data_IF_809573556022
#
_entry.id   IF_809573556022
#
_cell.length_a   1.000
_cell.length_b   1.000
_cell.length_c   1.000
_cell.angle_alpha   90.00
_cell.angle_beta   90.00
_cell.angle_gamma   90.00
#
_symmetry.space_group_name_H-M   'P 1'
#
loop_
_entity.id
_entity.type
_entity.pdbx_description
1 polymer ?
#
# COMPACT_ATOMS: atom_id res chain seq x y z
N UNK A 1 37.38 -13.23 -41.17
CA UNK A 1 36.00 -13.76 -40.81
C UNK A 1 35.65 -14.64 -39.88
N UNK A 2 36.25 -13.95 -38.69
CA UNK A 2 36.54 -14.69 -37.45
C UNK A 2 35.41 -13.69 -36.33
N UNK A 3 35.39 -12.77 -36.78
CA UNK A 3 34.45 -11.07 -35.96
C UNK A 3 33.27 -11.48 -36.26
N UNK A 4 32.59 -12.06 -37.00
CA UNK A 4 30.98 -12.19 -36.99
C UNK A 4 30.72 -13.42 -35.84
N UNK A 5 31.58 -14.36 -35.86
CA UNK A 5 31.23 -15.73 -35.27
C UNK A 5 30.96 -15.17 -33.27
N UNK A 6 31.84 -14.38 -33.12
CA UNK A 6 31.66 -14.01 -31.82
C UNK A 6 30.72 -13.12 -31.50
N UNK A 7 30.06 -12.24 -32.10
CA UNK A 7 28.87 -11.84 -32.01
C UNK A 7 27.66 -12.50 -31.78
N UNK A 8 27.43 -13.54 -32.95
CA UNK A 8 26.18 -14.70 -32.44
C UNK A 8 26.12 -15.12 -31.06
N UNK A 9 27.62 -15.62 -30.83
CA UNK A 9 27.83 -16.23 -29.10
C UNK A 9 27.44 -15.32 -28.07
N UNK A 10 27.55 -13.84 -28.55
CA UNK A 10 27.32 -13.44 -26.99
C UNK A 10 25.53 -13.01 -27.25
N UNK A 11 25.02 -12.75 -28.30
CA UNK A 11 23.22 -12.92 -28.43
C UNK A 11 22.86 -14.10 -27.99
N UNK A 12 23.63 -15.71 -28.23
CA UNK A 12 22.86 -16.32 -27.79
C UNK A 12 23.28 -17.00 -26.35
N UNK A 13 24.37 -16.62 -25.78
CA UNK A 13 24.40 -16.76 -24.65
C UNK A 13 23.97 -15.30 -23.40
N UNK A 14 23.18 -14.61 -23.74
CA UNK A 14 22.36 -13.65 -23.27
C UNK A 14 20.98 -13.65 -23.34
N UNK A 15 20.31 -14.30 -24.38
CA UNK A 15 19.39 -15.17 -24.67
C UNK A 15 18.87 -16.13 -23.19
N UNK A 16 19.93 -17.04 -23.16
CA UNK A 16 20.08 -18.24 -22.07
C UNK A 16 19.98 -17.81 -21.21
N UNK A 17 20.50 -16.58 -20.59
CA UNK A 17 20.83 -16.29 -19.40
C UNK A 17 19.48 -15.54 -18.94
N UNK A 18 18.43 -15.03 -19.94
CA UNK A 18 17.52 -14.46 -19.65
C UNK A 18 16.47 -15.23 -19.60
N UNK A 19 16.48 -16.10 -20.64
CA UNK A 19 15.43 -17.49 -20.24
C UNK A 19 15.89 -17.97 -18.77
N UNK A 20 16.79 -18.09 -17.91
CA UNK A 20 17.30 -18.86 -17.32
C UNK A 20 16.85 -18.28 -15.67
N UNK A 21 16.27 -16.70 -16.36
CA UNK A 21 16.07 -15.69 -14.79
C UNK A 21 14.20 -15.54 -15.03
N UNK A 22 13.98 -15.92 -16.45
CA UNK A 22 12.21 -15.79 -16.42
C UNK A 22 11.84 -17.26 -15.32
N UNK A 23 12.51 -18.16 -15.61
CA UNK A 23 12.22 -19.53 -14.73
C UNK A 23 12.53 -19.85 -13.03
N UNK A 24 12.89 -18.32 -12.77
CA UNK A 24 13.20 -18.65 -11.24
C UNK A 24 12.38 -17.70 -10.78
N UNK A 25 11.08 -17.01 -11.43
CA UNK A 25 10.06 -16.75 -10.38
C UNK A 25 8.67 -17.25 -10.82
N UNK A 26 8.69 -18.69 -11.22
CA UNK A 26 7.80 -19.39 -10.57
C UNK A 26 7.87 -20.85 -9.75
N UNK A 27 7.78 -20.01 -8.66
CA UNK A 27 7.16 -21.26 -7.45
C UNK A 27 6.53 -20.40 -6.11
N UNK A 28 5.40 -20.45 -6.16
CA UNK A 28 4.52 -20.30 -4.41
C UNK A 28 4.54 -18.71 -3.86
N UNK A 29 3.82 -17.91 -4.36
CA UNK A 29 3.33 -17.59 -3.36
C UNK A 29 2.00 -18.31 -2.97
N UNK A 30 2.17 -18.60 -2.06
CA UNK A 30 1.08 -20.03 -1.17
C UNK A 30 0.11 -18.75 -0.96
N UNK A 31 -0.75 -18.35 -1.83
CA UNK A 31 -2.18 -18.03 -1.34
C UNK A 31 -2.67 -18.65 -0.62
N UNK A 32 -3.27 -19.04 0.53
CA UNK A 32 -4.25 -20.07 0.73
C UNK A 32 -5.68 -19.63 0.19
N UNK A 33 -6.10 -20.71 -1.13
CA UNK A 33 -7.44 -21.01 -1.36
C UNK A 33 -8.14 -21.34 -0.23
N UNK A 34 -8.83 -20.48 0.37
CA UNK A 34 -10.03 -21.19 1.46
C UNK A 34 -10.83 -20.21 1.10
N UNK A 35 -11.75 -20.55 0.34
CA UNK A 35 -12.64 -19.76 0.08
C UNK A 35 -13.78 -20.15 1.42
N UNK A 36 -14.27 -19.65 2.02
CA UNK A 36 -15.43 -19.68 2.87
C UNK A 36 -15.15 -19.46 4.46
N UNK A 37 -14.51 -18.40 5.17
CA UNK A 37 -15.32 -17.82 5.70
C UNK A 37 -15.28 -16.40 5.28
N UNK A 38 -15.72 -15.31 5.86
CA UNK A 38 -15.43 -13.91 5.60
C UNK A 38 -14.98 -13.39 7.26
N UNK A 39 -13.88 -14.05 7.85
CA UNK A 39 -13.17 -13.81 9.07
C UNK A 39 -12.16 -13.39 8.91
N UNK A 40 -11.91 -12.48 9.52
CA UNK A 40 -10.27 -11.68 9.34
C UNK A 40 -9.15 -12.50 10.58
N UNK A 41 -7.94 -12.64 9.62
CA UNK A 41 -6.99 -13.88 10.37
C UNK A 41 -6.29 -12.79 11.09
N UNK A 42 -5.92 -13.00 12.49
CA UNK A 42 -4.89 -12.53 13.35
C UNK A 42 -3.55 -12.41 13.06
N UNK A 43 -3.00 -11.43 12.40
CA UNK A 43 -1.83 -11.56 12.58
C UNK A 43 -1.04 -11.30 13.79
N UNK A 44 0.02 -12.12 14.46
CA UNK A 44 0.81 -12.23 15.31
C UNK A 44 0.98 -11.55 16.02
N UNK A 45 1.03 -11.44 17.39
CA UNK A 45 1.85 -10.39 18.37
C UNK A 45 2.78 -9.34 17.93
N UNK A 46 2.45 -8.10 17.76
CA UNK A 46 3.48 -7.39 17.69
C UNK A 46 4.91 -6.80 18.57
N UNK A 47 5.85 -6.64 18.22
CA UNK A 47 6.77 -6.17 19.03
C UNK A 47 6.59 -4.71 18.99
N UNK A 48 6.94 -4.85 20.52
CA UNK A 48 7.25 -3.40 20.90
C UNK A 48 7.90 -3.02 21.93
N UNK A 49 8.76 -1.48 22.18
CA UNK A 49 9.31 -1.27 23.18
C UNK A 49 9.05 -1.26 24.60
N UNK A 50 9.30 -1.83 25.75
CA UNK A 50 9.36 -2.10 26.92
C UNK A 50 8.32 -0.89 27.39
N UNK A 51 8.51 0.76 27.19
CA UNK A 51 7.85 2.17 27.35
C UNK A 51 6.81 2.13 27.36
N UNK A 52 6.13 1.01 26.05
CA UNK A 52 5.32 1.54 25.19
C UNK A 52 3.85 0.95 25.92
N UNK A 53 3.22 1.75 26.35
CA UNK A 53 1.78 1.03 27.02
C UNK A 53 0.61 0.85 26.41
N UNK A 54 0.86 1.03 24.56
CA UNK A 54 -0.15 0.59 23.80
C UNK A 54 -0.45 -0.64 23.70
N UNK A 55 -1.74 -0.80 23.10
CA UNK A 55 -2.05 -2.43 23.10
C UNK A 55 -2.19 -2.26 21.37
N UNK A 56 -1.60 -3.59 20.73
CA UNK A 56 -1.35 -3.23 18.95
C UNK A 56 -2.14 -4.81 18.68
N UNK A 57 -2.90 -4.76 17.80
CA UNK A 57 -3.52 -5.56 16.68
C UNK A 57 -3.57 -5.87 15.42
N UNK A 58 -2.61 -6.70 14.93
CA UNK A 58 -2.27 -6.97 13.50
C UNK A 58 -4.05 -7.83 12.64
N UNK A 59 -4.24 -7.57 11.74
CA UNK A 59 -5.19 -8.14 11.24
C UNK A 59 -5.18 -8.29 9.86
N UNK A 60 -5.50 -9.54 9.20
CA UNK A 60 -5.11 -9.53 8.14
C UNK A 60 -7.00 -9.91 7.29
N UNK A 61 -7.76 -8.56 6.74
CA UNK A 61 -8.64 -8.97 6.35
C UNK A 61 -9.16 -9.83 5.17
N UNK A 62 -10.88 -10.38 5.04
CA UNK A 62 -10.87 -11.21 3.85
C UNK A 62 -10.41 -10.46 2.45
N UNK A 63 -10.42 -9.26 2.14
CA UNK A 63 -9.97 -8.93 1.34
C UNK A 63 -8.48 -8.94 0.63
N UNK A 64 -7.46 -9.28 1.56
CA UNK A 64 -6.18 -9.25 2.20
C UNK A 64 -5.73 -7.97 2.54
N UNK A 65 -6.23 -6.91 2.70
CA UNK A 65 -6.08 -6.02 3.70
C UNK A 65 -5.48 -5.95 4.96
N UNK A 66 -4.18 -6.19 4.79
CA UNK A 66 -3.07 -5.71 6.57
C UNK A 66 -3.56 -4.58 7.21
N UNK A 67 -3.96 -4.68 8.44
CA UNK A 67 -4.22 -3.92 9.06
C UNK A 67 -3.74 -3.81 10.43
N UNK A 68 -3.56 -2.43 11.44
CA UNK A 68 -2.93 -2.21 12.74
C UNK A 68 -3.77 -1.81 13.49
N UNK A 69 -4.34 -2.17 14.53
CA UNK A 69 -4.92 -1.24 15.13
C UNK A 69 -4.18 -1.01 16.61
N UNK A 70 -4.35 -0.15 16.96
CA UNK A 70 -3.52 0.36 17.97
C UNK A 70 -4.90 0.95 19.44
N UNK A 71 -4.71 0.32 20.28
CA UNK A 71 -5.72 0.88 21.40
C UNK A 71 -4.50 1.75 22.26
N UNK A 72 -5.12 2.97 22.68
CA UNK A 72 -4.65 4.08 23.50
C UNK A 72 -5.87 4.45 24.53
N UNK A 73 -6.33 4.08 25.69
CA UNK A 73 -6.73 4.53 26.66
C UNK A 73 -7.04 5.95 26.86
N UNK A 74 -5.81 6.54 26.98
CA UNK A 74 -5.22 8.03 27.03
C UNK A 74 -4.89 8.58 26.05
N UNK A 75 -5.51 8.39 25.07
CA UNK A 75 -5.66 9.27 23.85
C UNK A 75 -6.59 10.21 23.95
N UNK A 76 -6.64 11.52 23.79
CA UNK A 76 -7.65 12.25 23.30
C UNK A 76 -8.05 12.80 22.13
N UNK A 77 -7.26 11.82 20.96
CA UNK A 77 -7.04 12.22 19.35
C UNK A 77 -7.06 10.73 18.93
N UNK A 78 -8.03 10.62 18.31
CA UNK A 78 -7.99 9.41 17.02
C UNK A 78 -7.32 9.79 16.29
N UNK A 79 -6.61 9.15 14.61
CA UNK A 79 -6.70 9.10 13.22
C UNK A 79 -6.37 7.88 12.74
N UNK A 80 -6.14 7.71 11.13
CA UNK A 80 -6.32 6.72 10.86
C UNK A 80 -5.14 6.64 9.42
N UNK A 81 -4.25 5.77 9.61
CA UNK A 81 -3.70 5.70 7.82
C UNK A 81 -3.86 4.98 6.69
N UNK A 82 -4.28 4.93 5.58
CA UNK A 82 -4.11 3.87 4.93
C UNK A 82 -2.57 4.13 3.58
N UNK A 83 -2.00 3.60 3.18
CA UNK A 83 -1.07 3.46 2.56
C UNK A 83 -1.45 2.35 1.37
N UNK A 84 -1.65 2.99 -0.11
CA UNK A 84 -1.57 2.00 -1.09
C UNK A 84 0.29 1.98 -1.76
N UNK A 85 0.46 0.78 -2.06
CA UNK A 85 1.47 0.41 -3.07
C UNK A 85 1.60 0.82 -4.52
N UNK A 86 0.93 1.89 -4.61
CA UNK A 86 1.20 2.09 -6.06
C UNK A 86 1.68 3.80 -5.83
N UNK A 87 2.22 4.58 -6.78
CA UNK A 87 2.24 5.87 -6.78
C UNK A 87 2.73 6.33 -8.61
N UNK A 88 3.27 7.61 -8.29
CA UNK A 88 3.87 7.91 -9.72
C UNK A 88 4.82 7.59 -10.73
N UNK A 89 5.65 6.14 -10.14
CA UNK A 89 6.19 5.50 -10.83
C UNK A 89 5.42 4.64 -11.71
N UNK A 90 4.52 4.25 -10.94
CA UNK A 90 3.39 3.72 -11.87
C UNK A 90 2.63 4.40 -13.13
N UNK A 91 2.52 5.88 -13.07
CA UNK A 91 2.26 6.68 -14.13
C UNK A 91 2.29 6.38 -15.08
N UNK A 92 1.62 5.77 -16.28
CA UNK A 92 1.71 5.59 -17.86
C UNK A 92 2.67 6.67 -18.50
N UNK A 93 3.20 6.04 -19.09
CA UNK A 93 4.39 7.01 -19.84
C UNK A 93 3.35 8.24 -21.04
N UNK A 94 1.77 8.28 -21.15
CA UNK A 94 1.35 9.24 -21.80
C UNK A 94 0.33 9.92 -21.16
N UNK A 95 0.38 9.51 -19.43
CA UNK A 95 -0.09 10.36 -18.60
C UNK A 95 0.54 10.51 -17.03
N UNK A 96 1.94 11.39 -17.00
CA UNK A 96 2.55 11.44 -15.84
C UNK A 96 1.75 12.21 -14.73
N UNK A 97 1.64 11.86 -13.78
CA UNK A 97 1.31 12.68 -12.50
C UNK A 97 -0.42 12.12 -12.24
N UNK A 98 -0.67 11.06 -12.80
CA UNK A 98 -1.92 10.02 -12.06
C UNK A 98 -1.95 10.08 -11.46
N UNK A 99 -1.12 9.54 -10.18
CA UNK A 99 -0.97 9.26 -8.70
C UNK A 99 -1.45 10.63 -8.26
N UNK A 100 -0.84 11.52 -8.35
CA UNK A 100 -1.14 12.77 -7.89
C UNK A 100 -1.69 13.41 -8.01
N UNK A 101 -2.74 13.44 -9.39
CA UNK A 101 -4.18 13.85 -9.68
C UNK A 101 -4.98 13.05 -8.80
N UNK A 102 -5.02 11.55 -8.57
CA UNK A 102 -6.28 10.74 -8.06
C UNK A 102 -5.66 10.95 -6.77
N UNK A 103 -4.89 11.54 -6.01
CA UNK A 103 -5.07 12.11 -4.63
C UNK A 103 -5.61 13.06 -4.19
N UNK A 104 -5.72 14.31 -5.02
CA UNK A 104 -6.15 15.14 -5.15
C UNK A 104 -8.09 14.59 -5.23
N UNK A 105 -8.48 13.81 -5.95
CA UNK A 105 -9.96 13.38 -5.96
C UNK A 105 -10.51 12.22 -5.61
N UNK A 106 -9.38 12.29 -4.50
CA UNK A 106 -10.40 11.49 -3.73
C UNK A 106 -10.65 11.86 -2.07
N UNK A 107 -10.71 13.71 -2.53
CA UNK A 107 -11.00 14.39 -1.60
C UNK A 107 -12.47 15.11 -1.80
N UNK A 108 -12.51 15.41 -3.53
CA UNK A 108 -13.55 15.68 -3.89
C UNK A 108 -14.91 14.82 -3.57
N UNK A 109 -15.28 13.82 -2.71
CA UNK A 109 -16.47 13.08 -2.54
C UNK A 109 -16.23 11.46 -3.12
N UNK A 110 -17.31 10.65 -2.70
CA UNK A 110 -17.10 9.28 -2.56
C UNK A 110 -18.58 8.72 -2.77
N UNK A 111 -18.74 7.25 -3.04
CA UNK A 111 -20.67 7.22 -3.57
C UNK A 111 -21.51 7.61 -2.38
N UNK A 112 -20.57 6.94 -1.12
CA UNK A 112 -21.73 7.25 0.05
C UNK A 112 -21.82 8.93 0.72
N UNK A 113 -20.77 9.92 0.53
CA UNK A 113 -20.22 11.04 0.51
C UNK A 113 -20.13 11.99 -0.35
N UNK A 114 -21.18 12.46 -1.49
CA UNK A 114 -20.90 12.71 -2.76
C UNK A 114 -20.69 14.10 -2.70
N UNK A 115 -21.12 15.13 -2.01
CA UNK A 115 -20.55 16.33 -1.27
C UNK A 115 -19.15 16.54 -1.01
N UNK A 116 -18.27 17.32 -2.82
CA UNK A 116 -17.13 17.49 -2.72
C UNK A 116 -16.63 18.35 -1.15
N UNK A 117 -17.38 18.94 -0.55
CA UNK A 117 -16.96 20.05 0.78
C UNK A 117 -17.39 18.30 2.00
N UNK A 118 -17.93 17.70 2.21
CA UNK A 118 -18.57 17.00 3.22
C UNK A 118 -17.32 16.21 4.12
N UNK A 119 -16.52 15.69 3.81
CA UNK A 119 -14.87 15.49 3.70
C UNK A 119 -14.10 16.50 4.76
N UNK A 120 -13.70 17.43 4.40
CA UNK A 120 -13.18 18.68 5.27
C UNK A 120 -14.12 19.04 5.90
N UNK A 121 -14.96 19.71 5.51
CA UNK A 121 -16.04 20.32 6.72
C UNK A 121 -16.00 19.31 7.78
N UNK A 122 -16.13 17.75 7.70
CA UNK A 122 -15.86 16.87 9.42
C UNK A 122 -14.87 17.03 9.78
N UNK A 123 -13.28 17.03 8.90
CA UNK A 123 -12.11 17.02 9.58
C UNK A 123 -12.06 18.62 10.33
N UNK A 124 -12.75 19.98 9.81
CA UNK A 124 -12.58 20.82 9.93
C UNK A 124 -13.62 21.58 11.67
N UNK A 125 -14.45 20.53 11.38
CA UNK A 125 -15.36 20.52 12.66
C UNK A 125 -15.09 19.79 13.97
N UNK A 126 -13.84 18.42 13.76
CA UNK A 126 -13.54 17.35 14.65
C UNK A 126 -11.75 17.37 14.77
N UNK A 127 -11.31 18.07 14.23
CA UNK A 127 -9.81 18.26 14.59
C UNK A 127 -8.99 18.96 13.77
N UNK A 128 -8.61 19.84 13.39
CA UNK A 128 -8.06 20.56 12.43
C UNK A 128 -6.75 20.01 11.62
N UNK A 129 -6.29 18.57 11.25
CA UNK A 129 -5.43 18.36 10.37
C UNK A 129 -5.40 16.89 9.93
N UNK A 130 -5.33 17.47 8.80
CA UNK A 130 -5.00 16.24 7.82
C UNK A 130 -4.31 16.40 6.16
N UNK A 131 -3.23 15.28 6.14
CA UNK A 131 -2.47 15.57 5.14
C UNK A 131 -2.00 14.27 4.70
N UNK A 132 -1.91 14.52 3.03
CA UNK A 132 -1.59 13.42 2.28
C UNK A 132 -0.12 13.56 2.22
N UNK A 133 0.71 12.81 1.75
CA UNK A 133 2.20 12.69 1.14
C UNK A 133 2.16 11.74 0.28
N UNK A 134 2.65 11.92 -1.21
CA UNK A 134 3.59 11.14 -2.13
C UNK A 134 5.07 10.87 -1.47
N UNK A 135 5.49 9.37 -0.58
CA UNK A 135 7.02 9.25 -0.32
C UNK A 135 7.07 7.99 -2.13
N UNK A 136 8.19 9.00 -2.56
CA UNK A 136 8.72 7.63 -3.36
C UNK A 136 8.22 6.11 -3.59
N UNK A 137 7.00 6.21 -4.61
CA UNK A 137 5.88 5.73 -5.28
C UNK A 137 4.56 4.94 -4.38
N UNK A 138 4.53 5.83 -3.45
CA UNK A 138 3.53 5.01 -2.29
C UNK A 138 2.84 6.30 -2.32
N UNK A 139 0.98 6.44 -2.62
CA UNK A 139 0.28 7.57 -2.17
C UNK A 139 0.02 6.90 -0.49
N UNK A 140 0.58 7.75 0.48
CA UNK A 140 0.44 7.48 2.03
C UNK A 140 -0.66 8.66 2.16
N UNK A 141 -2.18 8.14 2.58
CA UNK A 141 -3.04 9.09 3.28
C UNK A 141 -2.82 8.72 4.67
N UNK A 142 -2.22 9.89 5.07
CA UNK A 142 -1.72 9.71 6.49
C UNK A 142 -2.81 10.77 7.49
N UNK A 143 -3.82 9.76 7.57
CA UNK A 143 -4.49 10.48 9.00
C UNK A 143 -3.63 9.72 10.11
N UNK A 144 -3.48 10.68 11.16
CA UNK A 144 -2.35 9.68 12.08
C UNK A 144 -2.91 8.60 12.50
N UNK A 145 -1.79 7.53 13.38
CA UNK A 145 -2.17 6.35 13.53
C UNK A 145 -3.56 5.92 13.70
N UNK A 146 -4.13 4.66 13.24
CA UNK A 146 -5.83 4.18 14.33
C UNK A 146 -5.50 4.00 15.67
N UNK A 147 -5.78 4.62 16.79
CA UNK A 147 -5.33 4.47 18.09
C UNK A 147 -6.73 4.79 18.83
N UNK A 148 -7.37 3.49 18.29
CA UNK A 148 -8.97 3.35 19.15
C UNK A 148 -8.98 3.68 20.79
#
# INVERSE_FOLDING_TARGET
MVFTQNILFIFLTTALFHFSMCNLISENEIIPQNETTGESILLGEISKPPLDRRTYLGVLLPNGMKVILVSDPNTTKAAAALSVSVGSINDPDDFLGMAHFLEHMLFLGSQKYRDENSFHKFISEHGKEMKVVEIDCSIFTQFGVLMI
#
